data_IF_901720424250
#
_entry.id   IF_901720424250
#
_cell.length_a   1.000
_cell.length_b   1.000
_cell.length_c   1.000
_cell.angle_alpha   90.00
_cell.angle_beta   90.00
_cell.angle_gamma   90.00
#
_symmetry.space_group_name_H-M   'P 1'
#
loop_
_entity.id
_entity.type
_entity.pdbx_description
1 polymer ?
#
# COMPACT_ATOMS: atom_id res chain seq x y z
N UNK A 1 19.83 -24.25 -0.30
CA UNK A 1 20.20 -23.76 -2.02
C UNK A 1 20.32 -24.82 -3.03
N UNK A 2 19.85 -25.15 -3.74
CA UNK A 2 19.69 -25.86 -4.97
C UNK A 2 20.31 -25.23 -6.50
N UNK A 3 20.88 -26.60 -7.53
CA UNK A 3 21.08 -25.63 -8.80
C UNK A 3 19.90 -25.29 -9.48
N UNK A 4 20.00 -24.00 -10.20
CA UNK A 4 18.81 -23.77 -10.82
C UNK A 4 17.83 -24.05 -11.86
N UNK A 5 16.91 -24.54 -12.37
CA UNK A 5 16.54 -25.25 -13.35
C UNK A 5 16.30 -24.49 -14.52
N UNK A 6 16.09 -23.15 -14.23
CA UNK A 6 15.70 -22.39 -15.38
C UNK A 6 17.29 -21.74 -16.14
N UNK A 7 18.14 -22.53 -16.04
CA UNK A 7 19.72 -22.33 -16.58
C UNK A 7 20.80 -23.09 -16.39
N UNK A 8 22.03 -23.30 -17.31
CA UNK A 8 22.74 -24.03 -17.18
C UNK A 8 23.69 -23.94 -16.12
N UNK A 9 23.53 -24.17 -14.45
CA UNK A 9 23.72 -23.89 -13.48
C UNK A 9 24.67 -25.00 -12.58
N UNK A 10 25.72 -24.88 -12.55
CA UNK A 10 27.10 -25.42 -11.85
C UNK A 10 27.12 -25.92 -10.27
N UNK A 11 26.54 -24.75 -9.78
CA UNK A 11 26.54 -24.33 -8.26
C UNK A 11 25.43 -23.91 -7.80
N UNK A 12 24.83 -24.56 -6.49
CA UNK A 12 23.57 -24.32 -6.54
C UNK A 12 23.69 -22.50 -6.30
N UNK A 13 22.66 -21.93 -6.90
CA UNK A 13 22.62 -20.69 -6.87
C UNK A 13 20.96 -20.12 -6.88
N UNK A 14 20.48 -21.18 -6.80
CA UNK A 14 18.95 -21.02 -5.99
C UNK A 14 18.21 -21.06 -4.71
N UNK A 15 17.40 -20.21 -3.79
CA UNK A 15 16.99 -20.57 -2.85
C UNK A 15 15.61 -20.87 -3.08
N UNK A 16 14.83 -21.27 -2.30
CA UNK A 16 13.31 -22.26 -2.56
C UNK A 16 12.95 -21.56 -0.72
N UNK A 17 11.74 -21.14 -0.48
CA UNK A 17 11.31 -20.66 0.51
C UNK A 17 9.93 -20.66 0.66
N UNK A 18 9.34 -19.25 1.01
CA UNK A 18 8.15 -18.80 0.65
C UNK A 18 7.72 -18.64 -1.46
N UNK A 19 9.24 -18.67 -1.35
CA UNK A 19 9.12 -17.87 -2.58
C UNK A 19 10.75 -18.13 -3.19
N UNK A 20 10.45 -18.51 -4.69
CA UNK A 20 11.81 -19.15 -5.21
C UNK A 20 12.77 -17.54 -5.93
N UNK A 21 14.05 -17.01 -5.67
CA UNK A 21 14.85 -16.75 -6.20
C UNK A 21 16.45 -17.41 -6.68
N UNK A 22 16.43 -16.97 -7.76
CA UNK A 22 17.83 -17.46 -8.80
C UNK A 22 18.85 -16.17 -8.14
N UNK A 23 20.12 -16.44 -7.64
CA UNK A 23 20.99 -15.04 -7.99
C UNK A 23 21.77 -15.12 -9.52
N UNK A 24 21.81 -16.51 -10.00
CA UNK A 24 22.95 -16.58 -10.52
C UNK A 24 21.91 -15.96 -12.37
N UNK A 25 20.74 -16.09 -12.30
CA UNK A 25 20.33 -15.62 -13.48
C UNK A 25 18.96 -14.43 -13.18
N UNK A 26 18.45 -14.48 -12.35
CA UNK A 26 17.80 -13.55 -11.78
C UNK A 26 16.73 -13.85 -11.63
N UNK A 27 16.01 -15.30 -11.85
CA UNK A 27 14.64 -16.05 -11.81
C UNK A 27 13.97 -15.33 -10.25
N UNK A 28 13.06 -15.01 -10.59
CA UNK A 28 12.14 -14.60 -9.37
C UNK A 28 10.73 -15.27 -9.81
N UNK A 29 9.96 -15.62 -8.23
CA UNK A 29 8.65 -16.00 -8.27
C UNK A 29 8.35 -16.66 -7.69
N UNK A 30 6.64 -16.81 -7.47
CA UNK A 30 5.94 -17.73 -6.13
C UNK A 30 6.33 -18.89 -6.92
N UNK A 31 5.33 -20.01 -6.04
CA UNK A 31 4.95 -21.37 -6.82
C UNK A 31 4.55 -21.86 -7.89
N UNK A 32 3.56 -20.89 -8.42
CA UNK A 32 3.03 -20.86 -9.41
C UNK A 32 3.58 -20.37 -10.83
N UNK A 33 4.52 -18.96 -10.28
CA UNK A 33 5.42 -18.32 -11.52
C UNK A 33 6.44 -19.76 -11.37
N UNK A 34 6.88 -20.70 -10.81
CA UNK A 34 7.84 -21.08 -10.87
C UNK A 34 7.34 -22.86 -11.59
N UNK A 35 6.27 -22.84 -11.33
CA UNK A 35 5.91 -23.73 -12.20
C UNK A 35 5.22 -23.85 -13.31
N UNK A 36 4.69 -22.59 -13.90
CA UNK A 36 4.87 -21.72 -15.21
C UNK A 36 6.20 -22.32 -15.89
N UNK A 37 7.21 -21.52 -15.11
CA UNK A 37 8.30 -21.23 -16.20
C UNK A 37 8.69 -22.75 -16.14
N UNK A 38 9.02 -23.65 -15.37
CA UNK A 38 9.32 -25.10 -15.36
C UNK A 38 8.56 -26.05 -16.46
N UNK A 39 7.11 -25.57 -16.82
CA UNK A 39 6.50 -26.34 -18.13
C UNK A 39 6.49 -25.79 -19.07
N UNK A 40 6.69 -24.35 -18.98
CA UNK A 40 6.27 -23.63 -20.24
C UNK A 40 4.38 -23.36 -20.52
N UNK A 41 3.82 -22.94 -18.94
CA UNK A 41 2.28 -23.03 -19.43
C UNK A 41 2.09 -21.33 -19.20
N UNK A 42 0.73 -21.26 -19.19
CA UNK A 42 0.44 -19.82 -18.87
C UNK A 42 0.54 -19.59 -16.93
N UNK A 43 -0.01 -19.03 -16.24
CA UNK A 43 -0.17 -18.63 -15.13
C UNK A 43 -1.49 -19.73 -14.51
N UNK A 44 -2.42 -19.61 -15.34
CA UNK A 44 -4.04 -20.01 -15.00
C UNK A 44 -3.48 -21.25 -15.03
N UNK A 45 -3.08 -22.29 -16.30
CA UNK A 45 -2.71 -23.40 -16.58
C UNK A 45 -1.79 -24.39 -15.36
N UNK A 46 -0.70 -23.38 -15.19
CA UNK A 46 0.17 -23.58 -14.20
C UNK A 46 -0.41 -23.95 -12.67
N UNK A 47 -1.58 -22.74 -12.28
CA UNK A 47 -2.38 -23.61 -11.28
C UNK A 47 -3.21 -24.49 -11.40
N UNK A 48 -4.00 -24.63 -12.60
CA UNK A 48 -4.56 -25.88 -12.99
C UNK A 48 -3.64 -27.37 -12.86
N UNK A 49 -2.56 -27.48 -13.15
CA UNK A 49 -1.74 -28.24 -13.22
C UNK A 49 -1.42 -28.85 -11.65
N UNK A 50 -0.88 -27.75 -10.99
CA UNK A 50 -0.48 -27.61 -9.42
C UNK A 50 -1.63 -28.34 -8.57
N UNK A 51 -3.22 -27.49 -8.99
CA UNK A 51 -4.35 -28.22 -8.21
C UNK A 51 -4.63 -29.65 -9.02
N UNK A 52 -4.30 -30.20 -10.01
CA UNK A 52 -4.36 -31.56 -10.58
C UNK A 52 -3.49 -32.75 -10.04
N UNK A 53 -2.13 -31.98 -9.33
CA UNK A 53 -1.09 -32.78 -9.31
C UNK A 53 -1.21 -32.93 -7.87
N UNK A 54 -1.41 -32.06 -6.93
CA UNK A 54 -2.00 -32.24 -5.48
C UNK A 54 -3.23 -32.74 -5.06
N UNK A 55 -4.08 -32.90 -6.42
CA UNK A 55 -5.66 -33.26 -5.72
C UNK A 55 -6.48 -32.33 -5.57
N UNK A 56 -6.24 -30.96 -5.63
CA UNK A 56 -7.65 -29.95 -4.84
C UNK A 56 -8.49 -30.25 -6.51
N UNK A 57 -8.53 -30.64 -7.46
CA UNK A 57 -9.60 -30.63 -8.29
C UNK A 57 -10.27 -31.33 -7.66
N UNK A 58 -11.58 -30.77 -7.00
CA UNK A 58 -13.18 -31.68 -6.92
C UNK A 58 -13.88 -30.79 -7.50
N UNK A 59 -14.70 -31.05 -8.39
CA UNK A 59 -16.06 -30.42 -9.03
C UNK A 59 -16.71 -29.37 -7.90
N UNK A 60 -17.06 -28.27 -8.51
CA UNK A 60 -18.71 -27.70 -7.79
C UNK A 60 -17.53 -26.09 -7.20
N UNK A 61 -17.94 -24.98 -7.94
CA UNK A 61 -17.44 -23.82 -7.14
C UNK A 61 -16.28 -23.57 -6.16
N UNK A 62 -15.61 -23.14 -6.85
CA UNK A 62 -14.47 -22.25 -6.42
C UNK A 62 -15.14 -21.09 -4.95
N UNK A 63 -15.32 -21.77 -3.86
CA UNK A 63 -16.14 -20.41 -3.13
C UNK A 63 -14.76 -19.58 -3.43
N UNK A 64 -15.88 -18.53 -3.87
CA UNK A 64 -14.90 -17.01 -4.08
C UNK A 64 -14.16 -16.86 -2.49
N UNK A 65 -12.71 -17.27 -2.92
CA UNK A 65 -12.06 -16.96 -1.39
C UNK A 65 -11.90 -15.41 -1.71
N UNK A 66 -13.15 -14.72 -0.49
CA UNK A 66 -12.78 -13.01 -0.18
C UNK A 66 -11.39 -13.85 0.48
N UNK A 67 -10.38 -13.60 -0.27
CA UNK A 67 -9.37 -13.43 0.65
C UNK A 67 -9.80 -11.97 1.81
N UNK A 68 -10.05 -12.35 3.01
CA UNK A 68 -10.56 -11.52 4.03
C UNK A 68 -8.89 -10.69 3.78
N UNK A 69 -9.38 -9.39 3.76
CA UNK A 69 -8.16 -8.51 3.76
C UNK A 69 -7.82 -9.12 5.54
N UNK A 70 -7.04 -9.86 5.71
CA UNK A 70 -6.11 -9.62 6.52
C UNK A 70 -5.79 -8.43 7.55
N UNK A 71 -6.54 -7.62 7.88
CA UNK A 71 -6.15 -6.72 8.42
C UNK A 71 -4.53 -6.62 9.58
N UNK A 72 -3.85 -6.59 8.77
CA UNK A 72 -2.54 -7.19 9.80
C UNK A 72 -2.29 -5.83 10.20
N UNK A 73 -2.65 -5.98 11.79
CA UNK A 73 -2.05 -5.35 13.07
C UNK A 73 -0.91 -4.17 12.25
N UNK A 74 -2.08 -3.01 11.97
CA UNK A 74 -0.68 -2.00 11.51
C UNK A 74 0.23 -1.53 12.56
N UNK A 75 1.11 -1.62 12.39
CA UNK A 75 2.79 -1.50 13.10
C UNK A 75 2.13 -0.27 13.84
N UNK A 76 3.08 -0.09 15.12
CA UNK A 76 2.66 1.29 15.36
C UNK A 76 3.26 2.42 14.73
N UNK A 77 3.85 2.51 13.98
CA UNK A 77 4.44 3.86 13.16
C UNK A 77 3.33 3.97 12.05
N UNK A 78 2.83 3.17 11.02
CA UNK A 78 1.75 3.11 10.44
C UNK A 78 0.34 3.56 10.92
N UNK A 79 0.20 2.99 11.96
CA UNK A 79 -0.78 3.36 12.78
C UNK A 79 -0.70 5.29 13.39
N UNK A 80 0.56 5.73 13.94
CA UNK A 80 0.61 7.49 13.85
C UNK A 80 0.39 7.63 12.78
N UNK A 81 0.91 7.29 11.57
CA UNK A 81 1.16 8.16 10.45
C UNK A 81 -0.51 8.15 9.48
N UNK A 82 -1.41 7.26 9.99
CA UNK A 82 -2.73 7.13 9.62
C UNK A 82 -3.17 8.34 10.46
N UNK A 83 -3.35 8.50 11.84
CA UNK A 83 -3.32 9.36 12.20
C UNK A 83 -3.40 10.62 12.00
N UNK A 84 -1.92 11.25 11.99
CA UNK A 84 -1.40 12.21 11.32
C UNK A 84 -1.99 12.90 10.22
N UNK A 85 -2.20 12.14 9.27
CA UNK A 85 -2.61 11.99 7.99
C UNK A 85 -4.48 12.24 7.68
N UNK A 86 -4.93 11.77 8.83
CA UNK A 86 -6.60 12.24 9.11
C UNK A 86 -6.58 13.40 9.87
N UNK A 87 -5.91 13.64 10.98
CA UNK A 87 -5.61 14.81 11.05
C UNK A 87 -5.53 15.87 10.32
N UNK A 88 -4.27 15.80 9.10
CA UNK A 88 -4.06 17.20 8.06
C UNK A 88 -5.31 17.18 7.42
N UNK A 89 -5.82 16.00 6.86
CA UNK A 89 -6.69 15.92 6.18
C UNK A 89 -7.89 17.03 6.67
N UNK A 90 -8.57 16.77 8.15
CA UNK A 90 -9.42 17.05 8.72
C UNK A 90 -9.06 18.97 8.76
N UNK A 91 -7.88 19.23 9.28
CA UNK A 91 -7.70 20.69 8.99
C UNK A 91 -7.85 21.44 7.52
N UNK A 92 -7.45 20.87 6.81
CA UNK A 92 -7.75 21.50 5.34
C UNK A 92 -9.44 21.50 4.57
N UNK A 93 -9.93 20.16 5.38
CA UNK A 93 -11.42 20.30 5.16
C UNK A 93 -12.17 21.39 5.79
N UNK A 94 -11.64 21.78 7.12
CA UNK A 94 -12.06 22.81 8.03
C UNK A 94 -11.80 24.16 7.31
N UNK A 95 -10.48 24.25 6.83
CA UNK A 95 -10.15 25.35 6.00
C UNK A 95 -10.72 26.19 4.84
N UNK A 96 -11.54 24.67 4.44
CA UNK A 96 -11.89 24.97 2.89
C UNK A 96 -13.41 25.39 3.15
N UNK A 97 -14.06 24.56 4.09
CA UNK A 97 -15.42 24.38 4.90
C UNK A 97 -16.03 25.68 5.20
N UNK A 98 -15.16 26.42 5.90
CA UNK A 98 -15.21 27.46 7.37
C UNK A 98 -14.37 29.07 6.36
N UNK A 99 -14.05 28.78 5.52
CA UNK A 99 -13.02 30.01 4.95
C UNK A 99 -14.41 31.24 5.03
N UNK A 100 -14.16 32.39 5.51
CA UNK A 100 -15.16 33.18 5.59
C UNK A 100 -15.21 33.58 3.84
N UNK A 101 -16.77 33.95 3.49
CA UNK A 101 -16.30 34.49 2.36
C UNK A 101 -16.26 36.05 2.09
N UNK A 102 -16.35 36.70 3.14
CA UNK A 102 -16.07 38.21 3.03
C UNK A 102 -15.13 38.62 4.26
N UNK A 103 -14.43 39.48 4.06
CA UNK A 103 -12.93 40.32 4.87
C UNK A 103 -13.72 40.28 6.76
N UNK A 104 -15.02 40.93 6.40
CA UNK A 104 -15.43 41.53 7.47
C UNK A 104 -16.23 40.18 8.72
N UNK A 105 -16.10 38.96 7.93
CA UNK A 105 -16.68 37.74 8.37
C UNK A 105 -16.27 37.62 9.41
N UNK A 106 -17.15 37.60 11.07
CA UNK A 106 -16.30 36.59 12.07
C UNK A 106 -15.87 34.96 11.47
N UNK A 107 -14.53 34.96 12.15
CA UNK A 107 -13.96 34.09 11.63
C UNK A 107 -14.84 32.33 12.51
N UNK A 108 -14.60 31.77 11.91
CA UNK A 108 -15.31 30.20 12.67
C UNK A 108 -13.99 29.55 13.40
N UNK A 109 -14.48 28.94 14.83
CA UNK A 109 -13.34 28.48 15.66
C UNK A 109 -12.59 27.06 14.55
N UNK A 110 -13.18 26.53 13.94
CA UNK A 110 -12.69 25.79 13.43
C UNK A 110 -12.11 25.97 12.10
N UNK A 111 -11.87 27.25 11.27
CA UNK A 111 -11.28 27.91 10.57
C UNK A 111 -9.78 28.49 11.14
N UNK A 112 -10.21 29.02 12.25
CA UNK A 112 -9.02 29.48 13.45
C UNK A 112 -7.99 28.13 13.37
N UNK A 113 -8.62 27.12 14.05
CA UNK A 113 -7.84 25.93 14.31
C UNK A 113 -6.71 25.47 13.17
N UNK A 114 -7.27 25.48 11.79
CA UNK A 114 -6.65 25.15 10.56
C UNK A 114 -5.37 25.73 10.03
N UNK A 115 -5.72 27.07 10.26
CA UNK A 115 -4.60 28.37 10.14
C UNK A 115 -3.34 27.95 11.19
N UNK A 116 -3.54 27.71 12.45
CA UNK A 116 -2.07 27.16 13.09
C UNK A 116 -1.11 25.82 12.91
N UNK A 117 -1.93 25.24 11.86
CA UNK A 117 -1.19 24.08 11.38
C UNK A 117 -1.43 23.98 9.95
N UNK A 118 -1.82 24.23 9.44
CA UNK A 118 -1.56 24.42 8.01
C UNK A 118 -0.59 25.54 7.33
N UNK A 119 0.64 25.70 7.85
CA UNK A 119 1.59 26.30 7.85
C UNK A 119 2.50 25.85 6.70
N UNK A 120 2.75 25.98 5.68
CA UNK A 120 3.69 25.69 4.66
C UNK A 120 3.29 27.07 3.98
N UNK A 121 4.29 28.49 3.98
CA UNK A 121 4.06 29.57 3.22
C UNK A 121 2.66 30.57 3.78
N UNK A 122 2.55 31.30 4.67
CA UNK A 122 1.64 32.44 5.05
C UNK A 122 2.54 33.38 5.36
N UNK A 123 3.47 33.83 3.67
CA UNK A 123 3.97 34.90 3.20
C UNK A 123 3.21 35.65 2.25
N UNK A 124 2.32 34.32 1.38
CA UNK A 124 1.56 35.10 -0.24
C UNK A 124 0.34 35.53 0.48
N UNK A 125 -0.55 35.53 1.54
CA UNK A 125 -1.88 35.69 1.42
C UNK A 125 -1.82 37.29 2.75
N UNK A 126 -1.40 38.66 1.98
CA UNK A 126 -1.55 39.51 3.08
C UNK A 126 -2.42 39.37 3.73
N UNK A 127 -3.26 38.78 4.81
CA UNK A 127 -3.49 39.14 5.98
C UNK A 127 -3.14 39.71 7.20
N UNK A 128 -2.54 41.06 7.35
CA UNK A 128 -2.07 41.49 8.20
C UNK A 128 -2.82 41.70 9.60
N UNK A 129 -2.43 40.10 10.68
CA UNK A 129 -3.08 40.16 12.01
C UNK A 129 -2.63 41.69 12.81
N UNK A 130 -4.01 42.53 13.07
CA UNK A 130 -3.84 43.24 13.71
C UNK A 130 -4.26 43.37 14.73
N UNK A 131 -3.27 42.43 15.46
CA UNK A 131 -3.15 42.25 16.95
C UNK A 131 -2.89 43.11 17.94
N UNK A 132 -4.56 44.25 17.92
CA UNK A 132 -4.48 45.15 19.11
C UNK A 132 -3.92 44.39 20.51
N UNK A 133 -3.30 44.18 20.93
CA UNK A 133 -2.70 44.06 22.21
C UNK A 133 -2.55 45.34 23.00
N UNK A 134 -4.12 45.01 24.13
CA UNK A 134 -4.23 46.62 25.37
C UNK A 134 -5.32 47.26 25.08
#
# INVERSE_FOLDING_TARGET
>A
MICCPFHADRNPSMKVDFRFHCFGCGADGDVIDFTAKLFQLSLLQAAEKLAADFGLSATGTFPLIRYKLVEKPLNPKEQFYKILCGYRSLLANWHMAYAPKNPEASLHPCFVASLHLCRPCAISAGYSFAGKSK
#
